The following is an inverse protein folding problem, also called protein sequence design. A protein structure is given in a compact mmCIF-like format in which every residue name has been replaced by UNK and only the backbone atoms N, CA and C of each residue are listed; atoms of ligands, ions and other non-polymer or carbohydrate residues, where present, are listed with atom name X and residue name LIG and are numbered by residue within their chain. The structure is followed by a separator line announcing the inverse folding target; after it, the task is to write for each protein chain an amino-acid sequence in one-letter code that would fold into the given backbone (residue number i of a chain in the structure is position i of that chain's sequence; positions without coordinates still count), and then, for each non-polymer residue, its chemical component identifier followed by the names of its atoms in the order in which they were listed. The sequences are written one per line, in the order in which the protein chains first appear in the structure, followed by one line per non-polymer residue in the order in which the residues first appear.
data_IF_029405316643
#
_entry.id   IF_029405316643
#
_cell.length_a   1.000
_cell.length_b   1.000
_cell.length_c   1.000
_cell.angle_alpha   90.00
_cell.angle_beta   90.00
_cell.angle_gamma   90.00
#
_symmetry.space_group_name_H-M   'P 1'
#
loop_
_entity.id
_entity.type
_entity.pdbx_description
1 polymer ?
#
# COMPACT_ATOMS: atom_id res chain seq x y z
N UNK A 1 -35.81 45.11 70.51
CA UNK A 1 -36.60 43.96 71.00
C UNK A 1 -36.51 42.99 70.13
N UNK A 2 -35.83 41.78 69.53
CA UNK A 2 -36.68 40.34 69.31
C UNK A 2 -35.03 39.81 69.20
N UNK A 3 -34.50 38.67 70.23
CA UNK A 3 -33.50 37.83 70.53
C UNK A 3 -33.95 36.41 68.98
N UNK A 4 -32.90 35.63 68.85
CA UNK A 4 -32.83 34.37 69.03
C UNK A 4 -31.89 33.87 68.12
N UNK A 5 -31.14 32.85 68.63
CA UNK A 5 -30.26 31.87 69.10
C UNK A 5 -29.93 31.51 67.12
N UNK A 6 -28.58 31.42 67.43
CA UNK A 6 -27.54 29.91 67.42
C UNK A 6 -27.89 28.83 66.47
N UNK A 7 -27.10 28.37 65.43
CA UNK A 7 -25.98 27.31 65.56
C UNK A 7 -24.86 27.25 64.75
N UNK A 8 -23.78 26.65 66.01
CA UNK A 8 -22.47 26.02 65.33
C UNK A 8 -22.59 25.32 64.64
N UNK A 9 -21.26 25.01 63.43
CA UNK A 9 -21.17 24.04 62.67
C UNK A 9 -20.03 23.92 62.97
N UNK A 10 -18.86 23.43 63.51
CA UNK A 10 -17.55 22.51 62.99
C UNK A 10 -17.52 22.09 62.04
N UNK A 11 -16.43 22.33 61.26
CA UNK A 11 -16.32 21.87 60.20
C UNK A 11 -15.01 21.37 59.84
N UNK A 12 -14.10 20.11 60.13
CA UNK A 12 -12.98 19.69 59.87
C UNK A 12 -12.15 20.26 58.41
N UNK A 13 -10.79 20.69 58.81
CA UNK A 13 -9.68 20.80 58.02
C UNK A 13 -8.92 19.73 57.54
N UNK A 14 -9.07 19.03 56.68
CA UNK A 14 -8.28 17.84 56.25
C UNK A 14 -7.20 18.42 55.08
N UNK A 15 -5.99 18.54 55.32
CA UNK A 15 -5.13 18.70 54.19
C UNK A 15 -4.56 17.05 53.90
N UNK A 16 -4.94 17.45 52.45
CA UNK A 16 -4.62 16.74 51.09
C UNK A 16 -3.71 17.14 50.08
N UNK A 17 -2.68 16.50 50.48
CA UNK A 17 -1.30 16.82 49.68
C UNK A 17 -1.98 16.50 47.68
N UNK A 18 -1.80 17.96 47.11
CA UNK A 18 -1.67 17.73 45.68
C UNK A 18 -0.75 17.41 45.10
N UNK A 19 -0.33 16.29 44.39
CA UNK A 19 1.05 15.84 44.28
C UNK A 19 0.25 16.29 42.29
N UNK A 20 1.29 17.50 41.81
CA UNK A 20 1.68 17.88 40.71
C UNK A 20 1.99 16.66 39.44
N UNK A 21 0.82 16.33 38.54
CA UNK A 21 0.63 15.56 37.10
C UNK A 21 1.32 16.20 36.29
N UNK A 22 2.57 16.40 35.61
CA UNK A 22 3.06 17.35 34.75
C UNK A 22 2.73 16.25 33.26
N UNK A 23 1.26 17.05 32.67
CA UNK A 23 1.00 16.67 31.62
C UNK A 23 1.92 16.17 30.10
N UNK A 24 3.02 15.46 29.72
CA UNK A 24 3.74 15.26 29.22
C UNK A 24 2.94 14.74 27.96
N UNK A 25 2.79 16.34 27.13
CA UNK A 25 2.66 15.47 25.35
C UNK A 25 3.68 15.00 24.71
N UNK A 26 2.84 13.87 24.71
CA UNK A 26 3.40 12.84 23.35
C UNK A 26 3.25 13.59 21.82
N UNK A 27 4.53 13.97 21.69
CA UNK A 27 4.51 13.47 19.63
C UNK A 27 4.49 12.96 19.27
N UNK A 28 3.42 12.45 18.10
CA UNK A 28 3.28 11.16 17.63
C UNK A 28 4.38 11.25 16.32
N UNK A 29 4.85 9.88 16.61
CA UNK A 29 5.68 10.14 15.17
C UNK A 29 5.44 9.46 13.81
N UNK A 30 6.03 9.50 12.57
CA UNK A 30 5.63 9.60 11.77
C UNK A 30 5.21 8.18 11.02
N UNK A 31 4.35 7.83 10.41
CA UNK A 31 3.13 7.05 9.94
C UNK A 31 4.17 6.63 8.21
N UNK A 32 4.99 5.63 8.65
CA UNK A 32 4.92 4.80 6.87
C UNK A 32 4.91 3.58 7.19
N UNK A 33 4.76 3.21 6.12
CA UNK A 33 4.02 1.91 6.09
C UNK A 33 2.68 1.50 4.72
N UNK A 34 3.37 0.86 3.86
CA UNK A 34 2.77 0.29 2.57
C UNK A 34 1.58 -0.80 3.22
N UNK A 35 0.95 -1.04 3.22
CA UNK A 35 -0.33 -1.76 3.69
C UNK A 35 -0.53 -3.02 2.59
N UNK A 36 0.43 -3.99 2.93
CA UNK A 36 0.04 -5.07 2.20
C UNK A 36 -1.53 -6.13 2.93
N UNK A 37 -2.46 -5.82 2.55
CA UNK A 37 -3.64 -6.88 3.25
C UNK A 37 -2.98 -8.69 3.59
N UNK A 38 -2.75 -9.21 4.63
CA UNK A 38 -2.08 -10.41 4.64
C UNK A 38 -3.46 -11.03 4.45
N UNK A 39 -2.92 -12.08 3.50
CA UNK A 39 -3.64 -13.10 3.15
C UNK A 39 -3.90 -14.09 4.32
N UNK A 40 -5.07 -14.92 4.31
CA UNK A 40 -5.04 -15.98 5.24
C UNK A 40 -4.08 -17.09 4.41
N UNK A 41 -3.76 -17.28 5.90
CA UNK A 41 -2.79 -18.45 5.81
C UNK A 41 -2.90 -20.17 5.53
N UNK A 42 -2.26 -20.18 4.47
CA UNK A 42 -2.27 -21.66 3.84
C UNK A 42 -1.11 -22.68 4.10
N UNK A 43 -1.39 -23.35 5.38
CA UNK A 43 -0.59 -24.48 5.51
C UNK A 43 1.21 -24.59 5.36
N UNK A 44 1.83 -23.09 5.13
CA UNK A 44 3.41 -23.07 5.17
C UNK A 44 3.50 -21.97 6.69
N UNK A 45 4.84 -22.74 6.91
CA UNK A 45 6.10 -21.88 8.10
C UNK A 45 7.09 -21.22 7.32
N UNK A 46 7.03 -21.35 5.95
CA UNK A 46 8.05 -20.92 5.25
C UNK A 46 8.64 -19.37 4.90
N UNK A 47 9.31 -18.72 4.55
CA UNK A 47 9.51 -17.77 4.17
C UNK A 47 9.99 -17.35 2.98
N UNK A 48 10.04 -16.65 1.65
CA UNK A 48 11.05 -16.27 0.66
C UNK A 48 11.17 -14.66 0.74
N UNK A 49 12.61 -14.83 1.06
CA UNK A 49 12.63 -13.44 1.00
C UNK A 49 13.43 -12.84 -0.27
N UNK A 50 13.03 -11.50 -0.85
CA UNK A 50 13.17 -11.33 -2.05
C UNK A 50 13.74 -9.99 -2.29
N UNK A 51 14.73 -9.53 -2.94
CA UNK A 51 15.75 -8.93 -3.50
C UNK A 51 15.04 -7.74 -4.78
N UNK A 52 15.31 -6.88 -5.31
CA UNK A 52 14.97 -7.08 -6.44
C UNK A 52 16.07 -5.40 -6.82
N UNK A 53 17.24 -5.69 -7.08
CA UNK A 53 18.08 -4.64 -8.07
C UNK A 53 18.03 -3.67 -9.09
N UNK A 54 18.81 -2.88 -8.99
CA UNK A 54 18.72 -2.34 -10.47
C UNK A 54 19.90 -2.17 -10.74
N UNK A 55 20.53 -2.11 -12.14
CA UNK A 55 21.32 -1.81 -12.64
C UNK A 55 21.72 -0.93 -13.77
N UNK A 56 22.87 0.10 -13.85
CA UNK A 56 23.32 0.95 -14.65
C UNK A 56 22.49 2.30 -13.96
N UNK A 57 22.59 3.79 -14.84
CA UNK A 57 22.22 4.65 -14.16
C UNK A 57 20.56 4.77 -14.16
N UNK A 58 20.08 5.07 -12.52
CA UNK A 58 18.98 5.18 -12.57
C UNK A 58 17.93 6.79 -13.43
N UNK A 59 16.82 6.34 -13.85
CA UNK A 59 16.41 7.37 -14.97
C UNK A 59 15.91 8.25 -14.28
N UNK A 60 15.81 9.65 -14.58
CA UNK A 60 15.70 10.97 -13.86
C UNK A 60 14.30 11.12 -13.84
N UNK A 61 13.26 10.79 -13.33
CA UNK A 61 12.14 10.79 -13.72
C UNK A 61 11.30 12.43 -14.08
N UNK A 62 10.64 12.68 -14.63
CA UNK A 62 10.28 13.82 -15.22
C UNK A 62 8.94 14.82 -14.26
N UNK A 63 9.48 16.16 -13.96
CA UNK A 63 8.42 17.00 -13.07
C UNK A 63 7.06 16.63 -13.61
N UNK A 64 6.02 16.80 -13.02
CA UNK A 64 4.58 16.51 -13.51
C UNK A 64 3.94 17.82 -13.24
N UNK A 65 3.28 18.07 -14.06
CA UNK A 65 2.68 19.54 -14.63
C UNK A 65 1.21 19.09 -13.98
N UNK A 66 1.51 19.72 -13.01
CA UNK A 66 0.07 19.98 -12.24
C UNK A 66 -1.01 21.16 -12.00
N UNK A 67 -0.22 22.43 -12.56
CA UNK A 67 -0.33 23.57 -12.04
C UNK A 67 -1.72 23.58 -12.57
N UNK A 68 -2.37 22.98 -13.27
CA UNK A 68 -4.10 23.62 -13.92
C UNK A 68 -5.13 23.52 -13.48
N UNK A 69 -4.73 22.22 -11.55
CA UNK A 69 -5.33 21.91 -10.85
C UNK A 69 -4.77 22.93 -9.59
N UNK A 70 -5.81 23.89 -8.99
CA UNK A 70 -5.05 24.69 -7.65
C UNK A 70 -4.70 24.16 -6.41
N UNK A 71 -5.35 23.01 -5.76
CA UNK A 71 -4.97 21.94 -4.60
C UNK A 71 -3.42 21.23 -5.65
N UNK A 72 -3.46 20.44 -6.51
CA UNK A 72 -2.63 19.57 -7.11
C UNK A 72 -1.12 20.26 -7.15
N UNK A 73 -1.57 21.77 -7.49
CA UNK A 73 -0.31 22.25 -7.84
C UNK A 73 0.79 22.96 -6.84
N UNK A 74 0.14 22.81 -5.65
CA UNK A 74 0.69 23.00 -3.97
C UNK A 74 1.88 22.58 -3.93
N UNK A 75 1.86 20.97 -4.26
CA UNK A 75 3.22 20.36 -4.41
C UNK A 75 3.83 19.46 -5.71
N UNK A 76 5.10 20.24 -5.56
CA UNK A 76 6.07 19.95 -6.83
C UNK A 76 6.14 17.96 -6.71
N UNK A 77 5.67 17.32 -7.83
CA UNK A 77 6.24 15.85 -8.19
C UNK A 77 6.68 15.43 -8.85
N UNK A 78 7.74 14.54 -8.68
CA UNK A 78 7.84 13.63 -10.43
C UNK A 78 6.95 12.68 -10.12
N UNK A 79 7.26 11.94 -11.48
CA UNK A 79 6.27 10.47 -12.12
C UNK A 79 7.17 9.45 -11.21
N UNK A 80 6.93 8.23 -11.05
CA UNK A 80 6.68 7.78 -10.09
C UNK A 80 6.53 6.39 -10.66
N UNK A 81 7.08 6.28 -12.23
CA UNK A 81 6.83 5.19 -13.13
C UNK A 81 8.34 4.19 -12.66
N UNK A 82 9.50 4.80 -12.18
CA UNK A 82 10.45 3.95 -11.86
C UNK A 82 10.88 5.04 -10.41
N UNK A 83 11.06 4.17 -9.76
CA UNK A 83 11.96 4.25 -8.38
C UNK A 83 13.02 3.52 -7.66
N UNK A 84 14.12 4.11 -8.35
CA UNK A 84 15.58 3.79 -8.05
C UNK A 84 15.81 3.92 -6.52
N UNK A 85 15.90 3.03 -5.72
CA UNK A 85 16.31 3.50 -3.94
C UNK A 85 17.98 4.12 -3.95
N UNK A 86 18.27 4.36 -3.07
CA UNK A 86 19.98 4.79 -2.88
C UNK A 86 20.69 3.36 -2.62
N UNK A 87 20.74 2.48 -2.34
CA UNK A 87 20.97 1.22 -2.63
C UNK A 87 20.98 0.38 -3.57
N UNK A 88 20.75 0.91 -4.63
CA UNK A 88 20.84 0.31 -6.25
C UNK A 88 19.22 -0.60 -6.35
N UNK A 89 18.41 -0.82 -5.77
CA UNK A 89 16.92 -1.76 -5.67
C UNK A 89 16.04 -0.87 -6.31
N UNK A 90 14.65 -1.63 -6.55
CA UNK A 90 13.50 -1.01 -7.10
C UNK A 90 12.10 -1.07 -6.33
N UNK A 91 11.94 -0.51 -5.83
CA UNK A 91 10.69 -0.03 -5.30
C UNK A 91 9.41 -0.46 -6.30
N UNK A 92 8.38 -0.39 -5.81
CA UNK A 92 6.33 -1.10 -6.54
C UNK A 92 7.06 -2.18 -7.33
N UNK A 93 7.79 -3.52 -7.24
CA UNK A 93 8.06 -4.69 -7.63
C UNK A 93 6.67 -5.37 -7.37
N UNK A 94 6.13 -6.17 -7.65
CA UNK A 94 5.01 -7.00 -7.52
C UNK A 94 6.02 -8.35 -7.88
N UNK A 95 5.83 -9.61 -6.58
CA UNK A 95 7.08 -10.59 -6.89
C UNK A 95 4.98 -11.32 -6.77
N UNK A 96 4.96 -12.62 -6.98
CA UNK A 96 4.14 -13.34 -6.99
C UNK A 96 4.50 -14.89 -7.76
N UNK A 97 3.89 -16.28 -6.80
CA UNK A 97 3.85 -16.95 -7.52
C UNK A 97 3.20 -17.45 -8.46
N UNK A 98 3.64 -17.67 -9.95
CA UNK A 98 2.81 -18.09 -11.05
C UNK A 98 2.78 -19.32 -11.21
N UNK A 99 3.75 -20.29 -10.38
CA UNK A 99 3.47 -21.57 -10.55
C UNK A 99 4.17 -22.60 -9.84
N UNK A 100 3.71 -23.33 -9.01
CA UNK A 100 3.57 -24.61 -8.11
C UNK A 100 2.88 -24.20 -6.97
N UNK A 101 1.65 -23.25 -6.82
CA UNK A 101 0.80 -23.08 -5.71
C UNK A 101 -0.63 -23.27 -6.43
N UNK A 102 -1.43 -23.91 -4.93
CA UNK A 102 -2.83 -23.70 -5.54
C UNK A 102 -3.50 -22.20 -5.06
N UNK A 103 -4.54 -22.11 -6.13
CA UNK A 103 -5.29 -21.00 -5.63
C UNK A 103 -6.08 -21.00 -4.21
N UNK A 104 -5.72 -19.44 -4.00
CA UNK A 104 -5.88 -19.06 -2.66
C UNK A 104 -7.68 -19.07 -2.61
N UNK A 105 -8.64 -19.04 -1.39
CA UNK A 105 -9.48 -18.68 -0.90
C UNK A 105 -9.37 -17.24 -1.22
N UNK A 106 -10.58 -16.49 -1.85
CA UNK A 106 -10.82 -15.02 -2.27
C UNK A 106 -10.64 -14.95 -0.39
N UNK A 107 -9.74 -13.32 -0.26
CA UNK A 107 -10.15 -12.45 1.23
C UNK A 107 -11.17 -12.07 0.92
N UNK A 108 -11.80 -12.04 2.23
CA UNK A 108 -13.74 -11.27 2.12
C UNK A 108 -13.30 -9.88 2.74
N UNK A 109 -12.14 -9.90 3.38
CA UNK A 109 -12.07 -8.23 3.88
C UNK A 109 -11.54 -7.53 2.80
N UNK A 110 -12.80 -5.99 2.80
CA UNK A 110 -12.21 -5.49 1.86
C UNK A 110 -10.57 -4.38 1.99
N UNK A 111 -10.07 -4.67 1.48
CA UNK A 111 -8.62 -3.54 1.63
C UNK A 111 -8.90 -2.38 0.34
N UNK A 112 -8.71 -0.77 0.88
CA UNK A 112 -8.10 0.02 0.07
C UNK A 112 -6.21 -0.10 -0.36
N UNK A 113 -6.72 -0.75 -1.83
CA UNK A 113 -6.07 -0.85 -2.62
C UNK A 113 -5.24 0.43 -3.09
N UNK A 114 -6.12 1.14 -3.90
CA UNK A 114 -6.05 2.64 -4.66
C UNK A 114 -6.35 3.50 -3.65
N UNK A 115 -5.65 4.51 -3.01
CA UNK A 115 -5.90 6.16 -2.56
C UNK A 115 -5.96 6.57 -4.04
N UNK A 116 -6.59 7.52 -3.62
CA UNK A 116 -6.31 9.14 -4.62
C UNK A 116 -5.69 10.12 -3.92
N UNK A 117 -4.67 10.48 -3.16
CA UNK A 117 -4.28 11.01 -2.52
C UNK A 117 -2.96 12.03 -2.72
N UNK A 118 -3.21 13.22 -2.22
CA UNK A 118 -2.08 14.13 -3.18
C UNK A 118 -1.81 14.90 -4.82
N UNK A 119 -3.46 14.03 -5.24
CA UNK A 119 -3.33 13.89 -7.00
C UNK A 119 -2.90 12.75 -7.21
N UNK A 120 -2.19 11.86 -6.49
CA UNK A 120 -1.62 10.56 -7.20
C UNK A 120 -2.05 9.11 -6.58
N UNK A 121 -2.09 8.08 -6.89
CA UNK A 121 -2.29 6.81 -6.91
C UNK A 121 -1.66 6.52 -5.75
N UNK A 122 -1.72 6.03 -4.27
CA UNK A 122 -1.41 5.36 -3.66
C UNK A 122 -1.83 4.03 -2.47
N UNK A 123 -0.61 2.91 -2.44
CA UNK A 123 0.13 3.01 -3.13
C UNK A 123 0.05 3.43 -4.67
N UNK A 124 1.23 3.14 -5.11
CA UNK A 124 1.45 3.59 -6.77
C UNK A 124 1.25 2.20 -7.35
N UNK A 125 1.49 1.04 -6.80
CA UNK A 125 1.30 -0.55 -6.96
C UNK A 125 0.99 -1.20 -5.77
N UNK A 126 -0.24 -1.42 -5.86
CA UNK A 126 -0.71 -2.77 -4.76
C UNK A 126 -1.28 -4.10 -5.61
N UNK A 127 -1.06 -5.05 -5.18
CA UNK A 127 -1.63 -6.45 -5.27
C UNK A 127 -2.40 -7.49 -4.23
N UNK A 128 -3.02 -8.05 -4.91
CA UNK A 128 -4.26 -8.84 -4.22
C UNK A 128 -4.65 -10.18 -5.05
N UNK A 129 -5.75 -10.38 -4.58
CA UNK A 129 -6.16 -12.09 -4.94
C UNK A 129 -7.73 -11.64 -6.12
N UNK A 130 -6.93 -12.65 -7.27
CA UNK A 130 -8.03 -12.86 -8.18
C UNK A 130 -9.38 -12.95 -7.24
N UNK A 131 -10.78 -11.94 -7.46
CA UNK A 131 -12.17 -12.01 -7.21
C UNK A 131 -12.06 -11.19 -5.67
N UNK A 132 -10.71 -10.53 -5.29
CA UNK A 132 -11.20 -9.98 -4.33
C UNK A 132 -11.74 -8.48 -3.87
N UNK A 133 -12.46 -8.17 -3.62
CA UNK A 133 -12.71 -6.97 -3.51
C UNK A 133 -11.85 -5.69 -2.88
N UNK A 134 -11.91 -5.08 -4.09
CA UNK A 134 -10.82 -3.60 -4.05
C UNK A 134 -11.63 -2.73 -3.90
N UNK A 135 -11.18 -1.99 -3.00
CA UNK A 135 -11.53 -0.42 -2.66
C UNK A 135 -10.94 0.75 -2.89
N UNK A 136 -11.74 1.75 -3.76
CA UNK A 136 -10.68 2.60 -4.69
C UNK A 136 -10.82 4.15 -3.66
N UNK A 137 -10.58 5.00 -2.96
CA UNK A 137 -11.11 6.04 -2.42
C UNK A 137 -9.97 7.37 -2.88
N UNK A 138 -11.12 8.28 -2.93
CA UNK A 138 -10.56 9.32 -2.64
C UNK A 138 -10.59 10.69 -1.54
N UNK A 139 -9.13 11.01 -1.46
CA UNK A 139 -8.33 11.57 -0.27
C UNK A 139 -8.71 13.24 -0.24
N UNK A 140 -8.48 13.27 -1.82
CA UNK A 140 -8.32 14.81 -2.35
C UNK A 140 -9.14 15.31 -1.86
N UNK A 141 -9.53 16.49 -1.47
CA UNK A 141 -10.48 17.57 -1.67
C UNK A 141 -10.77 18.01 -2.71
N UNK A 142 -10.23 17.38 -3.90
CA UNK A 142 -10.63 17.33 -5.54
C UNK A 142 -11.76 16.45 -6.27
N UNK A 143 -11.94 16.59 -7.42
CA UNK A 143 -12.93 15.39 -7.82
C UNK A 143 -11.57 14.58 -9.01
N UNK A 144 -12.01 13.76 -9.00
CA UNK A 144 -10.62 12.74 -9.69
C UNK A 144 -11.95 11.31 -10.27
N UNK A 145 -11.60 10.89 -11.72
CA UNK A 145 -11.81 9.57 -12.15
C UNK A 145 -11.18 8.37 -11.96
N UNK A 146 -11.75 7.15 -12.09
CA UNK A 146 -11.11 5.94 -11.87
C UNK A 146 -11.52 5.44 -13.28
N UNK A 147 -10.46 5.46 -14.07
CA UNK A 147 -10.38 4.77 -14.99
C UNK A 147 -9.43 3.93 -15.11
N UNK A 148 -10.02 2.54 -15.38
CA UNK A 148 -8.89 1.30 -15.30
C UNK A 148 -9.25 0.84 -16.79
N UNK A 149 -8.00 -0.19 -16.89
CA UNK A 149 -7.64 -1.05 -17.80
C UNK A 149 -6.81 -2.34 -17.68
N UNK A 150 -7.28 -3.15 -18.43
CA UNK A 150 -6.70 -4.59 -18.66
C UNK A 150 -6.21 -4.70 -20.46
N UNK A 151 -4.80 -4.93 -19.88
CA UNK A 151 -4.43 -4.63 -21.41
C UNK A 151 -4.77 -3.04 -21.67
N UNK A 152 -5.18 -3.58 -22.80
CA UNK A 152 -6.10 -2.31 -24.01
C UNK A 152 -7.09 -2.33 -23.35
N UNK A 153 -8.00 -2.62 -22.79
CA UNK A 153 -9.69 -3.13 -22.32
C UNK A 153 -9.85 -2.06 -21.19
N UNK A 154 -10.97 -0.87 -21.14
CA UNK A 154 -11.52 -0.54 -20.18
C UNK A 154 -12.44 -1.37 -19.27
N UNK A 155 -11.75 -1.29 -18.06
CA UNK A 155 -12.64 -2.04 -16.94
C UNK A 155 -13.68 -1.35 -16.51
N UNK A 156 -13.27 -0.22 -16.22
CA UNK A 156 -14.44 0.98 -15.95
C UNK A 156 -13.61 2.53 -16.38
N UNK A 157 -14.58 3.42 -15.98
CA UNK A 157 -14.41 4.61 -15.85
C UNK A 157 -15.37 5.62 -15.11
N UNK A 158 -15.69 5.70 -13.75
CA UNK A 158 -16.08 6.02 -13.21
C UNK A 158 -15.60 7.82 -12.07
N UNK A 159 -16.65 8.73 -12.20
CA UNK A 159 -16.09 10.01 -11.85
C UNK A 159 -16.33 9.55 -9.76
N UNK A 160 -15.30 9.93 -9.51
CA UNK A 160 -15.00 9.89 -7.48
C UNK A 160 -15.14 11.31 -7.14
N UNK A 161 -16.15 11.92 -6.08
CA UNK A 161 -16.04 13.33 -6.20
C UNK A 161 -15.63 13.63 -4.54
N UNK A 162 -15.28 14.66 -4.28
CA UNK A 162 -14.83 14.80 -3.14
C UNK A 162 -15.46 14.36 -1.95
N UNK A 163 -15.58 13.49 -1.23
CA UNK A 163 -16.00 13.09 0.17
C UNK A 163 -16.83 12.43 -0.13
N UNK A 164 -16.92 11.78 -1.43
CA UNK A 164 -17.96 10.85 -1.61
C UNK A 164 -17.90 9.41 -1.06
N UNK A 165 -18.64 7.96 -1.04
CA UNK A 165 -18.12 7.33 -0.92
C UNK A 165 -16.90 6.44 -1.49
N UNK A 166 -16.10 5.47 -1.23
CA UNK A 166 -15.12 4.47 -1.56
C UNK A 166 -16.26 3.49 -2.54
N UNK A 167 -15.39 3.70 -4.08
CA UNK A 167 -15.90 2.73 -5.00
C UNK A 167 -15.32 1.37 -4.39
N UNK A 168 -15.87 0.42 -4.92
CA UNK A 168 -16.12 -0.88 -4.47
C UNK A 168 -16.02 -1.62 -5.44
N UNK A 169 -14.71 -2.72 -6.21
CA UNK A 169 -14.66 -3.30 -7.45
C UNK A 169 -14.13 -4.59 -7.03
N UNK A 170 -14.25 -5.62 -8.22
CA UNK A 170 -13.53 -6.74 -8.01
C UNK A 170 -11.69 -6.40 -9.00
N UNK A 171 -10.91 -7.26 -8.33
CA UNK A 171 -9.50 -7.36 -8.75
C UNK A 171 -9.56 -8.76 -9.90
N UNK A 172 -9.02 -8.38 -10.99
CA UNK A 172 -9.13 -9.25 -11.89
C UNK A 172 -7.90 -9.77 -12.13
N UNK A 173 -8.25 -10.98 -12.66
CA UNK A 173 -6.51 -11.67 -13.50
C UNK A 173 -5.99 -10.30 -14.14
N UNK A 174 -4.69 -10.69 -13.61
CA UNK A 174 -3.09 -9.92 -14.22
C UNK A 174 -2.90 -8.23 -13.59
N UNK A 175 -2.80 -7.31 -14.93
CA UNK A 175 -2.35 -6.03 -14.06
C UNK A 175 -3.64 -4.95 -14.17
N UNK A 176 -4.30 -4.79 -13.60
CA UNK A 176 -5.02 -3.65 -13.76
C UNK A 176 -4.25 -2.32 -13.15
N UNK A 177 -4.30 -1.59 -14.65
CA UNK A 177 -3.82 -0.27 -14.49
C UNK A 177 -4.79 0.55 -14.21
N UNK A 178 -4.55 1.78 -13.33
CA UNK A 178 -5.42 2.87 -13.26
C UNK A 178 -5.01 3.75 -13.60
N UNK A 179 -5.76 4.83 -14.04
CA UNK A 179 -5.68 6.32 -14.58
C UNK A 179 -6.89 7.21 -14.28
N UNK A 180 -6.35 8.62 -14.18
CA UNK A 180 -7.30 9.78 -13.79
C UNK A 180 -7.30 10.68 -15.41
N UNK A 181 -8.72 10.21 -16.04
CA UNK A 181 -8.87 11.00 -17.07
C UNK A 181 -8.26 12.56 -16.98
N UNK A 182 -9.01 13.35 -15.75
CA UNK A 182 -8.99 14.71 -15.06
C UNK A 182 -7.16 15.19 -14.95
N UNK A 183 -6.88 14.38 -14.22
CA UNK A 183 -5.20 14.30 -13.93
C UNK A 183 -4.18 13.44 -14.56
N UNK A 184 -4.24 13.46 -16.19
CA UNK A 184 -3.52 12.31 -16.86
C UNK A 184 -2.19 12.13 -16.37
N UNK A 185 -1.63 12.81 -14.92
CA UNK A 185 -0.32 12.13 -14.44
C UNK A 185 -0.79 10.81 -13.36
N UNK A 186 -1.41 10.90 -13.09
CA UNK A 186 -2.59 9.85 -11.97
C UNK A 186 -2.03 8.19 -12.52
N UNK A 187 -1.23 7.19 -11.78
CA UNK A 187 -1.24 6.57 -12.58
C UNK A 187 -0.80 5.52 -11.41
N UNK A 188 -1.73 4.34 -11.31
CA UNK A 188 -1.48 3.31 -10.47
C UNK A 188 -2.13 1.71 -10.56
N UNK A 189 -1.79 0.97 -9.97
CA UNK A 189 -1.61 -0.72 -10.71
C UNK A 189 -2.14 -1.62 -9.46
N UNK A 190 -3.14 -2.40 -9.99
CA UNK A 190 -3.34 -3.40 -8.85
C UNK A 190 -2.92 -4.84 -9.50
N UNK A 191 -2.12 -5.57 -9.11
CA UNK A 191 -1.57 -6.54 -9.90
C UNK A 191 -2.76 -7.87 -8.94
N UNK A 192 -3.74 -8.69 -10.27
CA UNK A 192 -4.28 -9.63 -9.36
C UNK A 192 -3.55 -11.37 -9.75
N UNK A 193 -3.55 -11.82 -8.60
CA UNK A 193 -2.75 -13.07 -8.13
C UNK A 193 -3.71 -14.22 -8.47
N UNK A 194 -3.46 -15.38 -8.60
CA UNK A 194 -4.23 -16.59 -8.46
C UNK A 194 -4.13 -17.11 -7.03
N UNK A 195 -3.34 -17.00 -5.83
CA UNK A 195 -2.43 -17.59 -5.07
C UNK A 195 -2.51 -16.01 -3.90
N UNK A 196 -2.14 -16.62 -2.54
CA UNK A 196 -1.85 -15.70 -1.50
C UNK A 196 -0.45 -15.71 -1.68
N UNK A 197 0.34 -16.20 -2.46
CA UNK A 197 2.41 -15.98 -2.30
C UNK A 197 2.67 -14.84 -3.39
N UNK A 198 2.17 -13.52 -2.55
CA UNK A 198 2.94 -12.93 -3.42
C UNK A 198 3.40 -11.36 -2.52
N UNK A 199 4.06 -10.36 -2.88
CA UNK A 199 4.81 -9.07 -1.97
C UNK A 199 4.95 -7.97 -2.85
N UNK A 200 5.09 -6.52 -2.58
CA UNK A 200 5.78 -5.67 -3.32
C UNK A 200 6.69 -4.87 -2.83
N UNK A 201 7.31 -4.54 -3.71
CA UNK A 201 9.01 -4.03 -3.04
C UNK A 201 9.17 -2.93 -2.22
N UNK A 202 9.64 -2.56 -1.11
CA UNK A 202 9.41 -1.75 -0.51
C UNK A 202 10.74 -0.28 -0.66
N UNK A 203 10.43 0.14 0.15
CA UNK A 203 11.84 1.70 -0.04
C UNK A 203 13.00 1.11 0.21
N UNK A 204 13.12 -0.19 0.63
CA UNK A 204 14.49 -1.13 0.62
C UNK A 204 14.90 -1.94 -0.56
N UNK A 205 13.80 -2.09 -1.64
CA UNK A 205 13.37 -2.76 -2.68
C UNK A 205 13.27 -4.38 -2.39
N UNK A 206 13.00 -4.45 -1.14
CA UNK A 206 13.00 -6.18 -0.70
C UNK A 206 11.53 -6.28 -0.13
N UNK A 207 10.82 -7.14 -0.49
CA UNK A 207 9.81 -7.91 0.48
C UNK A 207 9.46 -9.08 0.51
N UNK A 208 8.88 -9.74 1.55
CA UNK A 208 8.65 -11.34 1.59
C UNK A 208 7.53 -12.21 1.72
N UNK A 209 7.49 -13.37 0.75
CA UNK A 209 6.38 -13.80 0.82
C UNK A 209 5.98 -14.65 2.02
N UNK A 210 5.27 -14.94 3.07
CA UNK A 210 5.01 -15.73 4.66
C UNK A 210 3.97 -17.47 3.94
N UNK A 211 4.32 -18.02 4.65
CA UNK A 211 3.40 -18.90 4.92
C UNK A 211 3.64 -20.00 3.79
N UNK A 212 4.60 -19.91 2.61
CA UNK A 212 5.01 -20.52 2.01
C UNK A 212 5.10 -21.87 2.31
N UNK A 213 4.57 -23.43 1.98
CA UNK A 213 4.57 -24.58 2.12
C UNK A 213 6.03 -25.00 1.77
N UNK A 214 6.82 -25.78 1.82
CA UNK A 214 7.70 -26.86 1.26
C UNK A 214 7.25 -26.55 -0.28
N UNK A 215 8.41 -27.00 -1.13
CA UNK A 215 8.16 -27.25 -2.80
C UNK A 215 8.91 -26.78 -3.16
N UNK A 216 8.72 -26.65 -4.50
CA UNK A 216 9.18 -25.61 -5.84
C UNK A 216 8.14 -24.90 -6.71
N UNK A 217 8.89 -23.59 -6.36
CA UNK A 217 7.64 -22.35 -7.23
C UNK A 217 8.33 -21.58 -8.76
N UNK A 218 7.76 -21.19 -9.03
CA UNK A 218 8.07 -19.99 -10.20
C UNK A 218 7.58 -19.03 -9.52
N UNK A 219 8.96 -18.16 -9.42
CA UNK A 219 8.34 -17.05 -9.11
C UNK A 219 8.42 -15.91 -10.38
N UNK A 220 7.17 -15.43 -10.58
CA UNK A 220 6.96 -13.81 -11.41
C UNK A 220 7.82 -12.76 -10.80
N UNK A 221 8.33 -11.71 -11.25
CA UNK A 221 8.62 -10.32 -10.55
C UNK A 221 8.18 -9.13 -11.67
N UNK A 222 7.59 -8.25 -11.55
CA UNK A 222 6.41 -7.65 -12.58
C UNK A 222 6.95 -6.17 -11.54
N UNK A 223 7.65 -5.15 -12.91
CA UNK A 223 7.47 -3.84 -12.77
C UNK A 223 7.07 -2.97 -13.95
N UNK A 224 5.92 -1.43 -13.72
CA UNK A 224 5.44 -1.39 -14.81
C UNK A 224 6.19 -0.75 -15.98
N UNK A 225 7.34 -0.59 -15.92
CA UNK A 225 7.95 0.05 -16.75
C UNK A 225 8.93 -1.16 -17.40
N UNK A 226 9.51 -1.99 -16.86
CA UNK A 226 10.42 -2.91 -17.49
C UNK A 226 9.39 -4.61 -17.58
N UNK A 227 8.16 -4.92 -17.22
CA UNK A 227 7.70 -5.74 -17.77
C UNK A 227 8.19 -7.06 -16.54
N UNK A 228 7.91 -8.48 -16.93
CA UNK A 228 7.95 -9.26 -15.83
C UNK A 228 9.15 -9.92 -16.02
N UNK A 229 9.82 -10.81 -14.91
CA UNK A 229 10.72 -11.61 -15.06
C UNK A 229 10.79 -13.05 -14.29
N UNK A 230 11.17 -14.02 -14.43
CA UNK A 230 10.41 -15.40 -14.03
C UNK A 230 11.68 -16.15 -12.86
N UNK A 231 11.90 -16.33 -12.29
CA UNK A 231 12.79 -17.65 -11.57
C UNK A 231 12.15 -18.63 -10.53
N UNK A 232 12.96 -19.73 -10.53
CA UNK A 232 12.37 -20.91 -9.87
C UNK A 232 13.13 -20.65 -8.35
N UNK A 233 12.38 -21.19 -7.71
CA UNK A 233 12.66 -21.30 -6.28
C UNK A 233 12.30 -22.74 -5.36
N UNK A 234 13.25 -23.40 -4.51
CA UNK A 234 12.81 -24.14 -3.91
C UNK A 234 12.64 -23.98 -2.57
N UNK A 235 11.45 -24.14 -1.88
CA UNK A 235 11.75 -23.91 -0.57
C UNK A 235 11.60 -25.09 0.49
N UNK A 236 12.65 -25.63 1.16
CA UNK A 236 12.83 -26.16 2.18
C UNK A 236 11.92 -26.22 3.62
N UNK A 237 11.49 -27.46 4.02
CA UNK A 237 10.86 -27.75 5.11
C UNK A 237 11.65 -27.08 6.75
N UNK A 238 11.01 -25.82 7.31
CA UNK A 238 11.62 -25.44 8.38
C UNK A 238 12.39 -24.22 8.04
N UNK A 239 12.74 -24.30 6.25
CA UNK A 239 13.67 -23.23 6.14
C UNK A 239 13.29 -22.00 5.38
N UNK A 240 14.22 -20.69 5.87
CA UNK A 240 13.33 -19.63 4.44
C UNK A 240 14.33 -19.68 3.18
N UNK A 241 13.84 -19.50 1.70
CA UNK A 241 14.28 -19.63 0.64
C UNK A 241 14.44 -18.25 0.43
N UNK A 242 15.55 -17.64 -0.67
CA UNK A 242 15.70 -16.30 -1.08
C UNK A 242 15.62 -16.43 -2.31
N UNK A 243 15.30 -15.55 -3.28
CA UNK A 243 15.25 -14.78 -4.31
C UNK A 243 16.00 -13.72 -5.07
N UNK A 244 16.26 -13.40 -6.18
CA UNK A 244 16.68 -12.34 -6.37
C UNK A 244 16.38 -12.14 -7.75
N UNK A 245 16.23 -10.98 -8.19
CA UNK A 245 15.93 -9.85 -9.15
C UNK A 245 16.63 -9.06 -9.68
N UNK A 246 17.09 -8.95 -10.88
CA UNK A 246 17.19 -7.63 -11.63
C UNK A 246 17.18 -7.01 -12.83
N UNK A 247 16.54 -5.76 -12.60
CA UNK A 247 16.87 -4.99 -14.01
C UNK A 247 17.68 -4.13 -14.31
N UNK A 248 17.30 -3.60 -15.36
CA UNK A 248 18.82 -2.86 -15.81
C UNK A 248 18.28 -1.36 -16.46
N UNK A 249 18.54 -0.01 -16.67
CA UNK A 249 18.41 0.90 -17.38
C UNK A 249 18.42 0.49 -18.84
N UNK A 250 17.24 1.07 -19.75
CA UNK A 250 17.33 0.94 -20.99
C UNK A 250 17.93 1.90 -21.84
#
# INVERSE_FOLDING_TARGET
MKKTRIITIMALLAATVLLNQECQSQTPAPAAGAATAAAPAVGGTQSIKVKVAFTGAAPVMGKLKREADPFCGKTPMTDQEVLVNPNGTLKNVVVRVSKGAAPAAVPTTPVVMMNQNNCMYEPRVAAGVVNQKLVIRNSDPVMHNVHTYVGTATGFNQAQMKGSKDLEKTITAGVMKFKCDVHPWMTGYVVGTDNAFFCVTDATGECSIANIPAGTYTLEAWHEKYGSKTADVTVAAGQAAAAAFSYAAQ
#
